data_IF_839223114154
#
_entry.id   IF_839223114154
#
_cell.length_a   1.000
_cell.length_b   1.000
_cell.length_c   1.000
_cell.angle_alpha   90.00
_cell.angle_beta   90.00
_cell.angle_gamma   90.00
#
_symmetry.space_group_name_H-M   'P 1'
#
loop_
_entity.id
_entity.type
_entity.pdbx_description
1 polymer ?
#
# COMPACT_ATOMS: atom_id res chain seq x y z
N UNK A 1 -5.14 33.81 -9.55
CA UNK A 1 -4.23 34.02 -8.36
C UNK A 1 -3.61 32.80 -7.63
N UNK A 2 -4.93 32.13 -7.16
CA UNK A 2 -4.98 30.98 -6.38
C UNK A 2 -3.60 30.36 -6.67
N UNK A 3 -4.03 29.63 -8.11
CA UNK A 3 -3.15 28.45 -8.68
C UNK A 3 -1.64 29.16 -8.74
N UNK A 4 -1.24 29.70 -8.68
CA UNK A 4 0.40 30.60 -8.77
C UNK A 4 0.78 30.19 -7.43
N UNK A 5 0.01 30.46 -6.10
CA UNK A 5 0.37 30.56 -4.96
C UNK A 5 0.87 28.96 -4.63
N UNK A 6 -0.62 28.09 -4.85
CA UNK A 6 -0.09 26.45 -4.80
C UNK A 6 0.85 26.12 -5.35
N UNK A 7 1.26 26.67 -6.73
CA UNK A 7 2.35 25.65 -7.45
C UNK A 7 3.82 26.58 -6.69
N UNK A 8 3.90 27.42 -6.09
CA UNK A 8 5.04 27.70 -5.40
C UNK A 8 5.03 27.31 -4.17
N UNK A 9 4.01 27.00 -3.44
CA UNK A 9 3.83 26.26 -2.05
C UNK A 9 4.82 24.60 -2.29
N UNK A 10 4.00 23.76 -2.89
CA UNK A 10 4.24 22.77 -3.95
C UNK A 10 5.91 22.82 -4.60
N UNK A 11 6.19 23.69 -5.12
CA UNK A 11 8.18 23.62 -5.11
C UNK A 11 8.67 23.96 -4.25
N UNK A 12 8.34 24.46 -3.30
CA UNK A 12 8.73 24.89 -1.77
C UNK A 12 8.95 23.58 -1.06
N UNK A 13 7.92 23.09 -1.17
CA UNK A 13 7.59 21.44 0.11
C UNK A 13 9.13 20.33 -1.03
N UNK A 14 8.91 20.31 -2.18
CA UNK A 14 9.58 19.68 -2.96
C UNK A 14 10.80 20.02 -2.84
N UNK A 15 11.35 20.96 -2.71
CA UNK A 15 12.61 21.78 -2.16
C UNK A 15 13.20 21.49 -0.92
N UNK A 16 12.49 21.78 0.31
CA UNK A 16 12.42 20.73 1.34
C UNK A 16 12.40 19.14 1.61
N UNK A 17 11.93 18.43 0.46
CA UNK A 17 11.97 17.50 0.80
C UNK A 17 13.68 17.04 -0.02
N UNK A 18 14.30 17.48 -1.17
CA UNK A 18 15.11 17.29 -1.47
C UNK A 18 16.23 17.27 -0.74
N UNK A 19 16.21 18.93 0.49
CA UNK A 19 17.02 19.28 1.12
C UNK A 19 17.26 18.16 2.69
N UNK A 20 15.69 17.62 3.27
CA UNK A 20 16.19 16.89 3.74
C UNK A 20 17.01 15.26 3.60
N UNK A 21 16.15 15.05 2.53
CA UNK A 21 17.29 14.04 1.52
C UNK A 21 18.85 13.81 1.58
N UNK A 22 19.11 15.28 0.71
CA UNK A 22 20.35 15.21 0.76
C UNK A 22 21.44 15.60 1.66
N UNK A 23 20.83 16.45 2.96
CA UNK A 23 21.57 16.84 4.49
C UNK A 23 21.82 15.46 5.30
N UNK A 24 20.82 14.44 5.01
CA UNK A 24 21.54 12.87 5.26
C UNK A 24 22.62 12.69 5.42
N UNK A 25 22.88 12.82 3.94
CA UNK A 25 24.09 12.23 3.25
C UNK A 25 25.50 13.04 3.13
N UNK A 26 24.77 14.64 3.45
CA UNK A 26 26.05 15.43 3.10
C UNK A 26 26.39 16.19 4.68
N UNK A 27 27.24 16.13 5.02
CA UNK A 27 27.54 17.09 6.83
C UNK A 27 28.25 18.27 5.62
N UNK A 28 27.55 19.08 5.07
CA UNK A 28 27.65 20.21 4.58
C UNK A 28 27.85 21.39 5.37
N UNK A 29 29.24 22.17 5.31
CA UNK A 29 29.67 22.93 5.82
C UNK A 29 29.12 24.18 5.26
N UNK A 30 28.55 24.20 4.56
CA UNK A 30 28.42 25.96 3.22
C UNK A 30 26.76 25.18 2.46
N UNK A 31 26.15 26.67 2.62
CA UNK A 31 25.21 26.74 1.69
C UNK A 31 25.67 26.77 0.35
N UNK A 32 26.26 27.04 -0.29
CA UNK A 32 27.09 26.68 -1.49
C UNK A 32 26.94 25.54 -2.25
N UNK A 33 27.30 24.46 -0.99
CA UNK A 33 28.01 22.89 -1.49
C UNK A 33 26.62 22.22 -1.74
N UNK A 34 25.55 23.02 -0.34
CA UNK A 34 24.11 22.25 -0.90
C UNK A 34 23.48 23.05 -2.31
N UNK A 35 23.39 24.03 -2.37
CA UNK A 35 22.84 24.47 -3.86
C UNK A 35 23.64 23.43 -4.74
N UNK A 36 24.86 23.55 -4.98
CA UNK A 36 25.01 22.56 -6.14
C UNK A 36 24.43 20.98 -5.75
N UNK A 37 24.39 20.34 -4.91
CA UNK A 37 24.09 19.05 -5.06
C UNK A 37 22.45 19.00 -5.01
N UNK A 38 21.67 19.92 -5.31
CA UNK A 38 20.13 20.31 -5.62
C UNK A 38 20.48 20.15 -7.10
N UNK A 39 19.24 19.31 -7.51
CA UNK A 39 18.55 19.28 -8.96
C UNK A 39 18.38 20.45 -9.53
N UNK A 40 18.85 21.01 -10.77
CA UNK A 40 18.60 22.28 -11.44
C UNK A 40 17.41 22.70 -11.23
N UNK A 41 16.37 22.32 -11.33
CA UNK A 41 14.43 23.08 -10.71
C UNK A 41 15.13 23.40 -8.83
N UNK A 42 15.17 23.03 -8.69
CA UNK A 42 15.72 23.27 -7.11
C UNK A 42 16.60 24.51 -7.16
N UNK A 43 17.58 24.69 -7.97
CA UNK A 43 18.51 25.66 -7.93
C UNK A 43 17.78 27.06 -8.76
N UNK A 44 16.40 26.74 -9.62
CA UNK A 44 15.72 27.83 -9.77
C UNK A 44 15.27 28.64 -8.68
N UNK A 45 14.07 27.86 -8.39
CA UNK A 45 13.81 27.69 -7.13
C UNK A 45 14.14 28.76 -6.08
N UNK A 46 15.34 27.92 -5.49
CA UNK A 46 15.98 28.52 -4.63
C UNK A 46 16.48 30.04 -5.08
N UNK A 47 17.24 30.12 -6.21
CA UNK A 47 17.44 31.88 -6.15
C UNK A 47 16.22 32.56 -6.00
N UNK A 48 15.39 32.39 -6.46
CA UNK A 48 13.87 33.30 -6.65
C UNK A 48 12.55 33.32 -5.15
N UNK A 49 13.08 31.96 -4.65
CA UNK A 49 12.20 31.84 -3.17
C UNK A 49 13.23 32.54 -2.07
N UNK A 50 12.70 33.82 -1.70
CA UNK A 50 13.33 34.45 0.04
C UNK A 50 13.04 33.67 0.95
N UNK A 51 11.89 33.27 0.93
CA UNK A 51 11.91 31.74 2.40
C UNK A 51 12.37 30.63 1.98
N UNK A 52 13.15 30.09 1.15
CA UNK A 52 13.58 28.99 1.27
C UNK A 52 15.19 29.75 1.37
N UNK A 53 15.52 30.45 0.96
CA UNK A 53 16.77 31.01 1.75
C UNK A 53 17.03 31.43 3.11
N UNK A 54 15.74 32.10 3.44
CA UNK A 54 15.77 32.49 4.91
C UNK A 54 15.54 31.15 5.90
N UNK A 55 15.21 30.21 5.44
CA UNK A 55 14.74 28.81 6.03
C UNK A 55 15.92 27.66 5.93
N UNK A 56 16.61 27.97 4.85
CA UNK A 56 18.01 27.30 4.85
C UNK A 56 19.68 28.11 6.07
N UNK A 57 19.03 29.62 6.03
CA UNK A 57 20.69 30.42 6.41
C UNK A 57 20.08 29.68 8.32
N UNK A 58 18.77 29.96 8.51
CA UNK A 58 18.08 29.50 9.89
C UNK A 58 18.31 28.13 10.21
N UNK A 59 18.73 26.96 9.33
CA UNK A 59 19.20 25.47 9.58
C UNK A 59 20.81 25.33 9.85
N UNK A 60 21.62 26.34 9.02
CA UNK A 60 22.77 26.22 9.17
C UNK A 60 22.92 26.71 10.60
N UNK A 61 22.44 28.15 11.09
CA UNK A 61 22.58 28.78 12.26
C UNK A 61 22.73 28.47 13.32
N UNK A 62 21.10 27.38 13.25
CA UNK A 62 21.02 26.36 14.59
C UNK A 62 22.01 24.87 14.42
N UNK A 63 22.38 24.58 12.83
CA UNK A 63 23.55 23.95 12.96
C UNK A 63 24.82 24.08 13.98
N UNK A 64 25.37 25.34 13.50
CA UNK A 64 26.26 25.99 13.94
C UNK A 64 26.25 26.05 15.43
N UNK A 65 25.01 25.89 16.14
CA UNK A 65 24.67 26.20 17.47
C UNK A 65 24.47 25.12 18.16
N UNK A 66 24.12 24.16 17.43
CA UNK A 66 23.98 22.66 17.81
C UNK A 66 25.49 22.01 17.92
N UNK A 67 26.56 22.60 16.89
CA UNK A 67 27.68 21.59 16.63
C UNK A 67 28.41 22.58 17.30
N UNK A 68 29.07 23.69 18.26
CA UNK A 68 28.92 24.19 18.99
C UNK A 68 28.70 23.93 20.43
N UNK A 69 27.63 23.56 20.64
CA UNK A 69 27.12 23.27 22.17
C UNK A 69 27.63 21.56 22.42
N UNK A 70 28.14 20.47 20.92
CA UNK A 70 28.21 19.64 21.14
C UNK A 70 29.90 19.44 20.94
N UNK A 71 30.52 19.22 22.58
CA UNK A 71 32.37 19.36 22.78
C UNK A 71 32.18 18.63 21.10
N UNK A 72 33.00 19.21 20.44
CA UNK A 72 34.06 17.99 19.72
C UNK A 72 34.44 16.58 20.76
N UNK A 73 33.93 15.33 20.52
CA UNK A 73 34.00 14.23 20.77
C UNK A 73 35.97 14.12 20.77
N UNK A 74 36.95 14.35 21.77
CA UNK A 74 38.10 14.29 22.18
C UNK A 74 38.41 13.25 20.67
N UNK A 75 39.22 12.91 20.22
CA UNK A 75 39.06 11.63 19.20
C UNK A 75 39.15 10.73 19.72
N UNK A 76 38.36 9.56 19.79
CA UNK A 76 38.25 8.20 20.86
C UNK A 76 39.30 7.56 20.84
N UNK A 77 39.98 8.27 22.12
CA UNK A 77 40.99 7.06 21.95
C UNK A 77 41.31 5.56 21.42
N UNK A 78 42.49 5.00 21.82
CA UNK A 78 43.01 3.84 20.79
C UNK A 78 42.07 2.24 20.75
N UNK A 79 40.92 2.44 21.43
CA UNK A 79 40.30 1.54 21.75
C UNK A 79 38.81 1.57 21.67
N UNK A 80 38.75 3.08 21.43
CA UNK A 80 36.96 3.45 20.94
C UNK A 80 36.58 3.09 19.41
N UNK A 81 37.42 2.55 18.42
CA UNK A 81 36.60 1.92 17.25
C UNK A 81 36.63 0.52 18.09
N UNK A 82 37.41 -0.06 18.70
CA UNK A 82 37.03 -1.74 19.15
C UNK A 82 35.98 -1.79 19.78
N UNK A 83 35.49 -1.01 21.04
CA UNK A 83 34.52 -0.86 21.78
C UNK A 83 32.96 -0.65 20.63
N UNK A 84 33.09 0.35 19.76
CA UNK A 84 31.92 0.95 19.21
C UNK A 84 31.90 -0.19 18.43
N UNK A 85 32.42 -0.87 17.37
CA UNK A 85 32.45 -1.94 16.65
C UNK A 85 31.90 -3.22 17.00
N UNK A 86 32.31 -4.02 18.71
CA UNK A 86 31.63 -4.96 19.39
C UNK A 86 30.28 -4.18 20.23
N UNK A 87 30.02 -3.50 20.19
CA UNK A 87 28.77 -2.72 20.22
C UNK A 87 27.62 -2.91 19.54
N UNK A 88 28.32 -2.02 18.07
CA UNK A 88 27.12 -2.52 16.82
C UNK A 88 27.17 -4.35 16.81
N UNK A 89 28.55 -4.98 16.74
CA UNK A 89 28.14 -6.07 16.49
C UNK A 89 27.04 -6.90 17.36
N UNK A 90 27.13 -6.58 18.63
CA UNK A 90 26.36 -6.97 19.47
C UNK A 90 24.84 -6.57 19.75
N UNK A 91 24.67 -5.46 18.72
CA UNK A 91 23.35 -4.55 18.25
C UNK A 91 22.82 -5.39 16.98
N UNK A 92 23.71 -5.93 16.06
CA UNK A 92 23.51 -6.05 14.77
C UNK A 92 22.99 -8.02 14.90
N UNK A 93 23.31 -8.29 15.78
CA UNK A 93 22.99 -9.78 16.92
C UNK A 93 21.48 -9.76 17.64
N UNK A 94 21.55 -8.85 17.63
CA UNK A 94 20.22 -8.89 18.35
C UNK A 94 18.87 -8.27 17.52
N UNK A 95 19.27 -7.63 16.37
CA UNK A 95 18.36 -7.43 15.55
C UNK A 95 18.49 -8.11 14.35
N UNK A 96 19.47 -9.23 14.17
CA UNK A 96 19.48 -10.47 13.06
C UNK A 96 18.41 -11.57 13.79
N UNK A 97 17.90 -11.61 15.01
CA UNK A 97 17.00 -12.71 16.06
C UNK A 97 15.53 -12.12 14.99
N UNK A 98 15.34 -11.44 15.33
CA UNK A 98 13.53 -10.94 14.78
C UNK A 98 13.42 -10.79 13.35
N UNK A 99 14.67 -10.06 12.57
CA UNK A 99 15.04 -10.37 11.06
C UNK A 99 14.82 -11.92 10.43
N UNK A 100 15.49 -12.48 11.07
CA UNK A 100 15.41 -14.42 11.13
C UNK A 100 14.05 -14.99 11.06
N UNK A 101 13.57 -14.83 12.06
CA UNK A 101 12.28 -15.19 12.19
C UNK A 101 11.10 -15.01 10.81
N UNK A 102 11.21 -13.38 10.67
CA UNK A 102 10.38 -13.35 9.54
C UNK A 102 10.95 -13.78 8.12
N UNK A 103 11.79 -14.31 8.02
CA UNK A 103 12.76 -15.13 6.89
C UNK A 103 11.89 -16.61 6.58
N UNK A 104 11.34 -17.11 7.85
CA UNK A 104 10.30 -18.46 7.42
C UNK A 104 8.73 -18.02 7.08
N UNK A 105 8.45 -16.64 6.88
CA UNK A 105 6.99 -16.62 6.75
C UNK A 105 6.47 -16.48 5.33
N UNK A 106 7.48 -16.39 4.18
CA UNK A 106 7.07 -16.87 2.73
C UNK A 106 6.98 -17.79 2.71
N UNK A 107 7.52 -18.98 3.43
CA UNK A 107 7.09 -20.66 2.98
C UNK A 107 6.02 -21.04 3.91
N UNK A 108 5.48 -20.56 4.84
CA UNK A 108 4.44 -21.03 5.64
C UNK A 108 3.40 -20.34 5.18
N UNK A 109 3.49 -19.32 4.32
CA UNK A 109 2.00 -18.50 3.27
C UNK A 109 2.07 -19.21 1.77
N UNK A 110 2.70 -19.76 1.71
CA UNK A 110 2.10 -20.64 0.19
C UNK A 110 1.76 -21.76 0.91
N UNK A 111 2.12 -22.17 1.86
CA UNK A 111 1.72 -23.85 2.67
C UNK A 111 -0.11 -23.86 2.95
N UNK A 112 -0.27 -22.46 3.33
CA UNK A 112 -1.65 -21.90 3.99
C UNK A 112 -2.60 -21.50 2.76
N UNK A 113 -2.21 -21.00 1.59
CA UNK A 113 -2.28 -20.45 0.68
C UNK A 113 -2.95 -21.95 0.01
N UNK A 114 -2.37 -22.44 -0.04
CA UNK A 114 -2.81 -24.36 -0.59
C UNK A 114 -3.75 -24.94 0.05
N UNK A 115 -3.36 -24.98 1.19
CA UNK A 115 -4.42 -25.17 2.35
C UNK A 115 -5.74 -24.57 2.43
N UNK A 116 -5.76 -23.53 1.98
CA UNK A 116 -7.55 -23.01 1.81
C UNK A 116 -7.75 -22.99 0.73
N UNK A 117 -6.99 -22.79 -0.54
CA UNK A 117 -7.52 -23.53 -1.66
C UNK A 117 -7.77 -24.81 -1.36
N UNK A 118 -7.54 -25.73 -0.91
CA UNK A 118 -8.00 -27.12 -1.30
C UNK A 118 -9.36 -26.82 -0.02
N UNK A 119 -9.30 -26.13 1.00
CA UNK A 119 -10.51 -26.72 1.83
C UNK A 119 -11.53 -25.44 1.32
N UNK A 120 -11.46 -24.51 0.39
CA UNK A 120 -12.52 -23.95 -0.77
C UNK A 120 -12.97 -24.83 -1.31
N UNK A 121 -12.21 -25.78 -2.51
CA UNK A 121 -12.59 -26.66 -3.29
C UNK A 121 -13.57 -27.86 -3.34
N UNK A 122 -13.33 -28.32 -1.68
CA UNK A 122 -13.88 -29.42 -1.26
C UNK A 122 -14.90 -29.08 -0.43
N UNK A 123 -15.30 -27.38 0.19
CA UNK A 123 -16.22 -27.21 0.94
C UNK A 123 -17.10 -26.28 -0.06
N UNK A 124 -16.94 -26.19 -1.24
CA UNK A 124 -17.51 -25.94 -2.60
C UNK A 124 -18.27 -26.85 -2.97
N UNK A 125 -17.26 -28.54 -3.25
CA UNK A 125 -17.68 -29.98 -3.99
C UNK A 125 -19.04 -30.14 -2.77
N UNK A 126 -18.24 -30.11 -1.26
CA UNK A 126 -19.31 -30.76 -0.68
C UNK A 126 -20.80 -29.73 -0.14
N UNK A 127 -20.85 -28.39 -0.33
CA UNK A 127 -21.58 -27.57 -0.59
C UNK A 127 -23.05 -28.09 -1.90
N UNK A 128 -22.09 -28.15 -2.86
CA UNK A 128 -22.55 -28.61 -3.96
C UNK A 128 -23.29 -30.11 -3.81
N UNK A 129 -22.94 -31.04 -3.40
CA UNK A 129 -23.13 -32.06 -2.90
C UNK A 129 -24.73 -32.51 -1.96
N UNK A 130 -24.02 -31.67 -1.24
CA UNK A 130 -25.30 -31.55 -0.24
C UNK A 130 -26.68 -30.83 -0.60
N UNK A 131 -26.55 -29.92 -1.52
CA UNK A 131 -27.48 -29.24 -2.50
C UNK A 131 -27.64 -30.29 -3.57
N UNK A 132 -28.17 -30.97 -2.75
CA UNK A 132 -29.27 -32.09 -3.89
C UNK A 132 -30.43 -30.44 -3.95
N UNK A 133 -30.60 -30.10 -5.17
CA UNK A 133 -31.77 -29.17 -5.92
C UNK A 133 -33.07 -29.78 -5.17
N UNK A 134 -33.24 -30.03 -3.75
CA UNK A 134 -34.82 -29.18 -3.26
C UNK A 134 -35.00 -28.26 -4.67
N UNK A 135 -36.14 -28.88 -5.41
CA UNK A 135 -37.33 -28.02 -6.03
C UNK A 135 -37.04 -26.56 -6.40
N UNK A 136 -36.74 -25.99 -7.06
CA UNK A 136 -36.46 -24.37 -7.28
C UNK A 136 -38.25 -24.11 -6.82
N UNK A 137 -38.51 -23.48 -5.78
CA UNK A 137 -39.71 -23.24 -4.56
C UNK A 137 -39.12 -21.82 -5.23
N UNK A 138 -39.91 -21.05 -6.63
CA UNK A 138 -40.30 -20.27 -6.75
C UNK A 138 -41.19 -19.25 -5.41
N UNK A 139 -40.24 -18.31 -4.51
CA UNK A 139 -40.63 -17.37 -4.24
C UNK A 139 -42.20 -16.98 -4.61
N UNK A 140 -43.27 -17.82 -4.27
CA UNK A 140 -44.89 -17.10 -4.78
C UNK A 140 -45.12 -16.24 -3.44
N UNK A 141 -45.22 -15.07 -4.36
CA UNK A 141 -45.85 -14.05 -3.92
C UNK A 141 -44.84 -12.81 -2.86
N UNK A 142 -44.35 -11.71 -3.95
CA UNK A 142 -44.43 -10.47 -3.59
C UNK A 142 -43.38 -9.30 -4.67
N UNK A 143 -43.98 -9.61 -6.27
CA UNK A 143 -43.94 -8.26 -6.91
C UNK A 143 -44.64 -8.38 -8.34
N UNK A 144 -45.66 -7.88 -8.36
CA UNK A 144 -46.77 -7.53 -9.85
C UNK A 144 -45.28 -6.88 -10.39
N UNK A 145 -45.33 -7.23 -12.10
CA UNK A 145 -45.08 -6.48 -13.26
C UNK A 145 -46.36 -7.27 -14.13
N UNK A 146 -47.38 -5.89 -14.49
CA UNK A 146 -48.09 -6.26 -15.59
C UNK A 146 -47.51 -6.77 -16.54
N UNK A 147 -47.85 -7.94 -16.96
CA UNK A 147 -48.10 -8.55 -18.65
C UNK A 147 -49.47 -8.85 -19.27
N UNK A 148 -49.16 -8.33 -20.40
CA UNK A 148 -51.00 -8.03 -20.96
C UNK A 148 -51.47 -9.20 -22.00
N UNK A 149 -50.59 -9.87 -21.84
CA UNK A 149 -50.88 -11.29 -22.84
C UNK A 149 -50.94 -12.06 -22.09
N UNK A 150 -52.57 -12.62 -22.61
CA UNK A 150 -53.02 -14.10 -22.43
C UNK A 150 -52.69 -15.02 -23.13
N UNK A 151 -51.84 -15.60 -23.14
CA UNK A 151 -51.23 -16.99 -23.63
C UNK A 151 -51.74 -17.71 -23.13
N UNK A 152 -52.45 -19.59 -23.80
CA UNK A 152 -53.26 -20.27 -23.15
C UNK A 152 -52.01 -20.87 -21.87
N UNK A 153 -52.49 -20.56 -20.85
CA UNK A 153 -51.86 -21.94 -19.99
C UNK A 153 -51.34 -23.33 -20.23
N UNK A 154 -49.71 -23.35 -20.08
CA UNK A 154 -49.46 -25.06 -20.47
C UNK A 154 -49.81 -26.02 -19.96
N UNK A 155 -50.47 -27.08 -20.43
CA UNK A 155 -51.37 -28.21 -19.50
C UNK A 155 -49.90 -28.50 -18.09
N UNK A 156 -50.53 -28.63 -17.11
CA UNK A 156 -49.81 -28.78 -15.73
C UNK A 156 -49.26 -30.40 -15.36
N UNK A 157 -49.37 -31.28 -16.71
CA UNK A 157 -49.22 -32.27 -17.21
C UNK A 157 -48.85 -33.36 -18.29
N UNK A 158 -47.67 -34.11 -18.71
CA UNK A 158 -47.26 -34.67 -19.25
C UNK A 158 -48.29 -35.44 -19.88
N UNK A 159 -49.16 -36.19 -19.33
CA UNK A 159 -49.76 -36.96 -20.05
C UNK A 159 -51.25 -36.57 -20.32
N UNK A 160 -51.33 -35.40 -20.23
CA UNK A 160 -52.63 -34.64 -21.14
C UNK A 160 -52.02 -33.96 -22.34
N UNK A 161 -50.97 -34.19 -22.67
CA UNK A 161 -50.02 -33.69 -24.20
C UNK A 161 -50.58 -35.02 -25.07
N UNK A 162 -50.42 -35.85 -24.54
CA UNK A 162 -50.41 -37.45 -25.56
C UNK A 162 -51.66 -37.53 -26.20
N UNK A 163 -52.61 -37.27 -24.94
CA UNK A 163 -54.44 -37.28 -25.50
C UNK A 163 -54.69 -36.53 -26.35
N UNK A 164 -53.90 -35.20 -26.14
CA UNK A 164 -54.40 -33.95 -26.77
C UNK A 164 -54.07 -33.97 -28.84
N UNK A 165 -52.90 -34.86 -28.33
CA UNK A 165 -52.34 -35.13 -30.29
C UNK A 165 -52.73 -36.44 -30.85
N UNK A 166 -53.59 -37.49 -29.63
CA UNK A 166 -54.34 -38.68 -30.29
C UNK A 166 -55.45 -38.02 -30.81
N UNK A 167 -56.43 -36.83 -30.06
CA UNK A 167 -57.42 -36.81 -30.60
C UNK A 167 -57.51 -35.34 -31.43
N UNK A 168 -56.78 -35.25 -32.40
CA UNK A 168 -56.44 -34.32 -33.68
C UNK A 168 -55.73 -35.32 -34.75
N UNK A 169 -55.07 -36.67 -34.82
CA UNK A 169 -55.18 -37.37 -36.10
C UNK A 169 -56.62 -37.93 -36.28
N UNK A 170 -57.69 -37.85 -35.33
CA UNK A 170 -59.35 -38.30 -36.05
C UNK A 170 -60.01 -37.42 -36.90
#
# INVERSE_FOLDING_TARGET
MRNLLNRRRDQCERLQDLLESSAADVLVASIEKLVESLPGEGRAHFADCRRCREALQDLLATRELLLGAVAPAEDGGPWFAKRVLSAIAARERELAFPASAWSMVPRFASRVAWASAIVLVAGSAWLYQRSTPSTIRQPAAASSPEYLFEAPAPPMNQDDVLISMAERNQ
#
